data_IF_783126272588
#
_entry.id   IF_783126272588
#
_cell.length_a   1.000
_cell.length_b   1.000
_cell.length_c   1.000
_cell.angle_alpha   90.00
_cell.angle_beta   90.00
_cell.angle_gamma   90.00
#
_symmetry.space_group_name_H-M   'P 1'
#
loop_
_entity.id
_entity.type
_entity.pdbx_description
1 polymer ?
#
# COMPACT_ATOMS: atom_id res chain seq x y z
N UNK A 1 -27.53 -6.51 -8.95
CA UNK A 1 -26.25 -7.41 -9.30
C UNK A 1 -25.52 -8.53 -8.16
N UNK A 2 -25.03 -9.50 -8.70
CA UNK A 2 -24.63 -10.49 -7.31
C UNK A 2 -23.32 -10.35 -7.18
N UNK A 3 -22.83 -9.61 -6.64
CA UNK A 3 -21.69 -9.55 -6.71
C UNK A 3 -20.46 -10.88 -5.76
N UNK A 4 -21.12 -12.03 -6.37
CA UNK A 4 -20.72 -12.88 -5.77
C UNK A 4 -19.96 -13.97 -6.46
N UNK A 5 -19.15 -13.28 -7.37
CA UNK A 5 -17.81 -13.99 -8.46
C UNK A 5 -16.31 -13.23 -8.06
N UNK A 6 -16.71 -12.49 -6.85
CA UNK A 6 -15.63 -11.66 -6.78
C UNK A 6 -14.49 -12.59 -5.98
N UNK A 7 -13.06 -12.44 -5.60
CA UNK A 7 -12.02 -13.66 -5.00
C UNK A 7 -11.95 -12.39 -3.51
N UNK A 8 -11.85 -12.87 -2.50
CA UNK A 8 -11.90 -12.20 -1.53
C UNK A 8 -11.28 -11.13 -0.71
N UNK A 9 -11.23 -10.07 -0.53
CA UNK A 9 -11.02 -8.76 -0.19
C UNK A 9 -10.32 -8.71 0.72
N UNK A 10 -10.37 -9.88 1.43
CA UNK A 10 -9.75 -9.82 2.83
C UNK A 10 -8.55 -10.47 2.94
N UNK A 11 -7.16 -10.36 3.50
CA UNK A 11 -5.71 -11.15 3.48
C UNK A 11 -5.09 -10.27 4.94
N UNK A 12 -5.23 -12.31 5.44
CA UNK A 12 -3.85 -11.84 6.97
C UNK A 12 -2.91 -12.39 6.35
N UNK A 13 -1.47 -12.06 7.36
CA UNK A 13 -0.93 -12.47 7.12
C UNK A 13 0.59 -12.16 8.10
N UNK A 14 1.54 -12.64 8.44
CA UNK A 14 2.82 -12.56 9.49
C UNK A 14 3.72 -12.08 8.92
N UNK A 15 4.12 -11.23 9.55
CA UNK A 15 5.64 -10.71 9.00
C UNK A 15 6.51 -11.61 10.93
N UNK A 16 8.08 -11.82 10.70
CA UNK A 16 9.28 -11.95 11.71
C UNK A 16 10.32 -11.68 11.06
N UNK A 17 10.56 -10.67 11.06
CA UNK A 17 11.58 -9.14 10.34
C UNK A 17 12.27 -8.66 11.64
N UNK A 18 13.98 -8.28 11.03
CA UNK A 18 14.62 -7.86 12.14
C UNK A 18 14.62 -5.99 11.30
N UNK A 19 14.70 -5.37 11.93
CA UNK A 19 14.91 -3.99 11.96
C UNK A 19 16.20 -3.83 11.74
N UNK A 20 16.75 -3.64 10.04
CA UNK A 20 18.48 -3.08 9.70
C UNK A 20 18.78 -2.21 10.69
N UNK A 21 18.05 -1.36 10.97
CA UNK A 21 19.09 -0.07 12.02
C UNK A 21 18.89 0.13 13.53
N UNK A 22 17.75 -0.26 14.23
CA UNK A 22 17.38 -1.19 15.13
C UNK A 22 18.11 -2.62 16.11
N UNK A 23 18.12 -3.08 14.95
CA UNK A 23 18.07 -4.57 15.10
C UNK A 23 17.50 -5.31 15.87
N UNK A 24 16.25 -4.43 16.08
CA UNK A 24 14.98 -4.93 16.96
C UNK A 24 14.35 -5.96 15.81
N UNK A 25 13.81 -7.11 17.04
CA UNK A 25 12.65 -8.43 15.81
C UNK A 25 11.37 -7.81 16.01
N UNK A 26 10.51 -7.30 15.13
CA UNK A 26 8.99 -7.33 14.89
C UNK A 26 8.83 -8.09 14.18
N UNK A 27 7.45 -8.78 15.24
CA UNK A 27 6.93 -10.04 14.86
C UNK A 27 5.17 -9.86 15.26
N UNK A 28 4.39 -10.06 14.53
CA UNK A 28 2.67 -9.64 14.12
C UNK A 28 2.29 -10.37 13.39
N UNK A 29 0.97 -10.44 13.76
CA UNK A 29 -0.34 -10.98 12.57
C UNK A 29 -0.53 -9.38 12.04
N UNK A 30 -1.27 -9.57 10.67
CA UNK A 30 -1.34 -7.92 10.12
C UNK A 30 -2.99 -8.80 9.51
N UNK A 31 -3.95 -8.37 9.41
CA UNK A 31 -5.50 -8.37 7.84
C UNK A 31 -5.26 -6.79 7.42
N UNK A 32 -5.27 -7.20 6.36
CA UNK A 32 -5.76 -6.22 5.13
C UNK A 32 -7.01 -6.36 4.36
N UNK A 33 -7.36 -5.40 3.95
CA UNK A 33 -9.00 -5.17 2.67
C UNK A 33 -8.29 -4.42 2.18
N UNK A 34 -8.57 -4.64 0.94
CA UNK A 34 -8.59 -4.39 -0.60
C UNK A 34 -9.02 -2.81 -0.30
N UNK A 35 -8.05 -1.61 -0.44
CA UNK A 35 -8.80 -0.51 -0.91
C UNK A 35 -10.51 -0.36 -1.70
N UNK A 36 -11.03 0.36 -1.77
CA UNK A 36 -12.25 0.83 -2.55
C UNK A 36 -12.04 1.88 -2.83
N UNK A 37 -12.39 3.20 -3.85
CA UNK A 37 -12.93 4.39 -4.15
C UNK A 37 -12.29 5.15 -2.79
N UNK A 38 -13.04 5.15 -1.90
CA UNK A 38 -13.26 6.08 -0.61
C UNK A 38 -11.84 5.88 -0.07
N UNK A 39 -11.52 5.19 0.67
CA UNK A 39 -10.03 4.20 0.96
C UNK A 39 -9.10 4.60 0.30
N UNK A 40 -9.20 4.67 -0.80
CA UNK A 40 -8.13 5.40 -2.13
C UNK A 40 -7.98 6.64 -1.57
N UNK A 41 -9.33 7.16 -1.82
CA UNK A 41 -9.01 8.72 -1.62
C UNK A 41 -8.55 8.91 0.26
N UNK A 42 -8.88 8.24 0.89
CA UNK A 42 -8.61 8.57 2.17
C UNK A 42 -6.98 8.78 2.40
N UNK A 43 -6.41 7.14 1.53
CA UNK A 43 -4.78 6.93 1.55
C UNK A 43 -4.04 8.47 0.04
N UNK A 44 -4.72 8.99 -0.38
CA UNK A 44 -4.20 9.43 -1.62
C UNK A 44 -3.81 11.36 -0.48
N UNK A 45 -4.86 11.36 -0.06
CA UNK A 45 -5.53 12.61 1.47
C UNK A 45 -3.82 12.58 2.58
N UNK A 46 -3.55 11.76 3.05
CA UNK A 46 -2.71 11.10 4.06
C UNK A 46 -1.24 11.26 3.50
N UNK A 47 -1.55 10.31 2.34
CA UNK A 47 -0.15 10.71 1.14
C UNK A 47 0.47 12.09 1.24
N UNK A 48 -0.56 12.69 0.34
CA UNK A 48 -0.34 14.31 0.31
C UNK A 48 -0.18 15.14 1.75
N UNK A 49 -0.61 15.24 2.73
CA UNK A 49 -0.35 15.46 3.89
C UNK A 49 1.22 15.43 4.38
N UNK A 50 1.26 13.45 4.26
CA UNK A 50 2.33 13.69 4.89
C UNK A 50 3.89 14.11 3.68
N UNK A 51 3.55 13.95 2.38
CA UNK A 51 4.73 15.05 1.64
C UNK A 51 4.87 16.07 1.86
N UNK A 52 3.24 17.28 2.34
CA UNK A 52 3.73 18.14 2.49
C UNK A 52 3.28 19.26 1.03
N UNK A 53 3.80 20.49 1.37
CA UNK A 53 3.78 21.00 -0.33
C UNK A 53 5.28 21.56 -0.44
N UNK A 54 6.26 20.31 -0.41
CA UNK A 54 7.72 19.96 -0.79
C UNK A 54 7.45 19.41 -1.91
N UNK A 55 7.81 20.28 -2.79
CA UNK A 55 8.65 19.97 -4.05
C UNK A 55 9.86 18.62 -4.40
N UNK A 56 10.53 19.36 -3.06
CA UNK A 56 11.77 18.71 -2.95
C UNK A 56 12.34 17.58 -2.42
N UNK A 57 10.48 16.95 -1.76
CA UNK A 57 10.94 16.22 -0.58
C UNK A 57 11.62 14.49 -1.41
N UNK A 58 12.67 14.22 -0.82
CA UNK A 58 13.26 13.12 -1.36
C UNK A 58 12.59 11.95 -1.75
N UNK A 59 12.94 11.31 -3.00
CA UNK A 59 11.98 10.09 -3.62
C UNK A 59 12.35 8.98 -2.85
N UNK A 60 13.08 8.47 -1.82
CA UNK A 60 12.31 7.42 -0.62
C UNK A 60 11.78 7.86 0.18
N UNK A 61 11.31 8.95 0.70
CA UNK A 61 10.71 9.40 1.74
C UNK A 61 9.36 9.12 0.74
N UNK A 62 9.11 10.26 -0.68
CA UNK A 62 7.55 10.09 -1.31
C UNK A 62 7.11 8.67 -1.37
N UNK A 63 7.97 7.37 -1.33
CA UNK A 63 7.72 5.99 -1.75
C UNK A 63 7.56 4.95 -0.07
N UNK A 64 8.05 5.86 0.79
CA UNK A 64 6.95 5.69 2.01
C UNK A 64 5.77 6.10 2.37
N UNK A 65 5.92 7.53 2.36
CA UNK A 65 4.41 8.06 2.81
C UNK A 65 3.47 7.56 2.00
N UNK A 66 3.58 7.02 0.69
CA UNK A 66 3.08 6.32 -0.11
C UNK A 66 2.42 5.23 0.38
N UNK A 67 3.31 4.14 1.00
CA UNK A 67 3.42 3.12 1.56
C UNK A 67 2.16 2.99 2.80
N UNK A 68 2.76 4.06 3.62
CA UNK A 68 2.06 4.22 5.16
C UNK A 68 0.54 4.83 4.76
N UNK A 69 0.82 5.17 3.42
CA UNK A 69 -0.97 6.09 3.21
C UNK A 69 -1.69 4.55 2.88
N UNK A 70 -1.68 4.00 2.06
CA UNK A 70 -1.84 2.49 2.13
C UNK A 70 -2.11 1.40 3.08
N UNK A 71 -1.54 1.45 3.80
CA UNK A 71 -0.89 0.68 5.30
C UNK A 71 -1.94 1.08 6.37
N UNK A 72 -2.02 2.34 6.65
CA UNK A 72 -3.13 3.11 7.49
C UNK A 72 -4.34 3.02 6.90
N UNK A 73 -4.93 3.18 5.81
CA UNK A 73 -6.10 2.72 5.09
C UNK A 73 -6.60 1.33 4.94
N UNK A 74 -5.56 0.74 4.76
CA UNK A 74 -5.66 -0.85 4.25
C UNK A 74 -5.74 -1.93 5.74
N UNK A 75 -4.75 -1.97 6.85
CA UNK A 75 -5.19 -2.41 7.60
C UNK A 75 -6.11 -2.59 8.32
N UNK A 76 -7.12 -3.55 8.67
CA UNK A 76 -7.94 -3.50 9.88
C UNK A 76 -7.82 -4.24 11.16
N UNK A 77 -6.55 -5.08 11.21
CA UNK A 77 -6.07 -5.57 12.24
C UNK A 77 -4.57 -5.44 11.95
N UNK A 78 -3.97 -5.20 12.74
CA UNK A 78 -2.48 -4.98 13.08
C UNK A 78 -1.66 -5.18 14.80
N UNK A 79 -0.54 -5.98 14.74
CA UNK A 79 0.00 -5.68 16.04
C UNK A 79 0.63 -4.59 16.84
N UNK A 80 -0.07 -4.80 18.59
CA UNK A 80 0.07 -3.48 19.30
C UNK A 80 1.31 -2.92 19.24
N UNK A 81 2.90 -3.25 18.69
CA UNK A 81 4.08 -2.64 18.01
C UNK A 81 3.26 -1.42 17.36
N UNK A 82 2.35 -2.09 16.44
CA UNK A 82 2.48 -0.89 15.14
C UNK A 82 1.66 0.12 15.55
N UNK A 83 0.87 0.03 16.32
CA UNK A 83 -0.41 0.94 16.96
C UNK A 83 0.61 1.65 17.57
N UNK A 84 1.14 1.74 18.55
CA UNK A 84 2.28 2.50 19.83
C UNK A 84 3.31 2.94 18.37
N UNK A 85 3.52 2.51 17.25
CA UNK A 85 4.49 3.64 16.56
C UNK A 85 3.75 3.97 15.67
N UNK A 86 2.75 5.02 16.08
CA UNK A 86 1.92 6.10 15.57
C UNK A 86 1.47 5.13 14.24
N UNK A 87 1.09 4.08 13.77
CA UNK A 87 1.06 2.96 12.39
C UNK A 87 2.01 3.23 11.86
N UNK A 88 3.14 2.79 12.20
CA UNK A 88 4.57 2.86 11.40
C UNK A 88 4.88 3.53 11.37
N UNK A 89 4.46 5.31 11.72
CA UNK A 89 5.46 6.40 11.38
C UNK A 89 6.55 6.44 12.30
N UNK A 90 6.68 6.33 13.73
CA UNK A 90 7.42 6.34 14.77
C UNK A 90 8.79 5.56 14.26
N UNK A 91 8.66 4.69 13.25
CA UNK A 91 9.54 3.37 13.22
C UNK A 91 10.62 4.04 12.63
N UNK A 92 11.80 3.09 12.64
CA UNK A 92 13.05 3.87 12.17
C UNK A 92 14.06 3.02 11.39
N UNK A 93 12.96 1.78 11.30
CA UNK A 93 13.22 0.73 10.43
C UNK A 93 12.16 0.32 9.26
N UNK A 94 12.70 1.18 7.57
CA UNK A 94 12.21 1.13 6.68
C UNK A 94 11.52 -0.11 6.39
N UNK A 95 12.74 -0.69 6.33
CA UNK A 95 12.46 -2.47 5.58
C UNK A 95 11.03 -3.31 6.39
N UNK A 96 11.03 -2.61 7.42
CA UNK A 96 9.68 -3.23 8.27
C UNK A 96 8.76 -2.72 7.69
N UNK A 97 8.57 -1.53 7.53
CA UNK A 97 7.68 -0.81 6.15
C UNK A 97 7.28 -1.56 5.08
N UNK A 98 8.29 -1.74 4.28
CA UNK A 98 8.55 -2.41 3.12
C UNK A 98 7.53 -3.77 3.44
N UNK A 99 8.56 -4.65 4.27
CA UNK A 99 7.79 -6.07 4.14
C UNK A 99 6.35 -6.16 4.40
N UNK A 100 5.86 -5.05 4.80
CA UNK A 100 4.15 -5.13 5.30
C UNK A 100 3.80 -4.76 3.99
N UNK A 101 4.17 -3.65 3.09
CA UNK A 101 3.76 -3.30 2.30
C UNK A 101 3.51 -4.27 1.01
N UNK A 102 4.76 -5.05 0.75
CA UNK A 102 4.99 -5.85 -0.17
C UNK A 102 4.10 -7.66 0.10
N UNK A 103 3.55 -7.87 1.16
CA UNK A 103 2.62 -8.28 1.12
C UNK A 103 1.44 -8.10 0.88
N UNK A 104 1.08 -7.52 1.11
CA UNK A 104 -0.36 -6.56 0.24
C UNK A 104 -0.14 -6.36 -1.10
N UNK A 105 0.99 -5.89 -1.24
CA UNK A 105 1.18 -5.99 -3.15
C UNK A 105 1.26 -6.95 -3.64
N UNK A 106 1.90 -8.41 -3.09
CA UNK A 106 1.45 -9.60 -3.57
C UNK A 106 0.37 -9.96 -3.44
N UNK A 107 -0.44 -9.66 -2.78
CA UNK A 107 -1.79 -9.90 -2.69
C UNK A 107 -2.98 -9.13 -3.58
N UNK A 108 -2.46 -8.09 -3.58
CA UNK A 108 -2.99 -6.96 -4.32
C UNK A 108 -2.90 -7.39 -5.97
N UNK A 109 -1.78 -8.12 -6.66
CA UNK A 109 -1.06 -8.30 -7.82
C UNK A 109 -2.09 -9.78 -8.00
N UNK A 110 -2.26 -10.78 -6.91
CA UNK A 110 -2.67 -12.51 -7.32
C UNK A 110 -3.98 -11.89 -7.74
N UNK A 111 -4.76 -11.12 -6.44
CA UNK A 111 -6.27 -11.07 -7.21
C UNK A 111 -6.55 -10.05 -8.27
N UNK A 112 -5.63 -9.39 -8.67
CA UNK A 112 -5.85 -8.35 -10.16
C UNK A 112 -5.57 -9.82 -11.45
N UNK A 113 -4.37 -10.49 -11.15
CA UNK A 113 -4.41 -11.95 -12.10
C UNK A 113 -5.77 -12.97 -11.78
N UNK A 114 -6.19 -13.48 -10.57
CA UNK A 114 -7.64 -14.20 -10.28
C UNK A 114 -9.29 -13.47 -10.84
N UNK A 115 -8.94 -12.02 -11.31
CA UNK A 115 -10.37 -10.90 -11.73
C UNK A 115 -10.01 -11.03 -13.41
N UNK A 116 -8.80 -10.96 -13.72
CA UNK A 116 -9.31 -10.65 -14.92
C UNK A 116 -8.03 -11.64 -15.91
N UNK A 117 -7.28 -12.47 -15.54
CA UNK A 117 -6.54 -13.93 -15.93
C UNK A 117 -5.23 -13.66 -16.39
N UNK A 118 -5.13 -12.29 -16.55
CA UNK A 118 -3.49 -11.92 -16.92
C UNK A 118 -3.30 -10.49 -16.58
N UNK A 119 -2.53 -9.67 -16.33
CA UNK A 119 -2.15 -8.34 -16.34
C UNK A 119 -2.85 -7.82 -17.15
N UNK A 120 -3.58 -6.62 -17.54
CA UNK A 120 -4.27 -6.11 -18.24
C UNK A 120 -3.43 -4.94 -18.92
N UNK A 121 -3.59 -5.16 -20.62
CA UNK A 121 -2.90 -4.58 -21.29
C UNK A 121 -3.02 -2.74 -20.99
N UNK A 122 -1.65 -2.37 -20.38
CA UNK A 122 -2.21 -0.57 -20.25
C UNK A 122 -2.73 -0.17 -21.70
N UNK A 123 -3.93 0.44 -21.36
CA UNK A 123 -4.74 0.90 -22.20
C UNK A 123 -4.02 2.12 -23.57
N UNK A 124 -3.65 1.26 -24.45
CA UNK A 124 -3.15 2.71 -25.44
C UNK A 124 -3.76 3.91 -25.70
N UNK A 125 -3.38 4.68 -24.94
CA UNK A 125 -3.77 6.20 -24.64
C UNK A 125 -3.64 6.93 -26.38
N UNK A 126 -4.80 7.26 -27.45
CA UNK A 126 -4.75 7.38 -28.46
C UNK A 126 -3.88 8.65 -28.51
N UNK A 127 -2.57 8.49 -28.83
CA UNK A 127 -2.28 9.61 -29.54
C UNK A 127 -3.39 10.56 -30.40
N UNK A 128 -3.99 11.53 -29.51
CA UNK A 128 -4.59 12.56 -30.47
C UNK A 128 -3.47 13.32 -31.62
N UNK A 129 -3.35 12.74 -33.00
CA UNK A 129 -2.95 13.41 -33.79
C UNK A 129 -3.20 14.94 -33.89
N UNK A 130 -2.63 15.85 -33.25
CA UNK A 130 -2.87 17.09 -33.59
C UNK A 130 -2.21 17.45 -34.99
N UNK A 131 -2.87 17.75 -35.76
CA UNK A 131 -2.61 17.56 -37.77
C UNK A 131 -3.67 19.06 -36.94
N UNK A 132 -2.78 19.88 -37.00
CA UNK A 132 -2.80 21.76 -36.84
C UNK A 132 -1.32 22.25 -37.46
N UNK A 133 -1.04 22.73 -37.90
CA UNK A 133 -1.22 22.86 -39.60
C UNK A 133 -0.47 22.48 -40.46
#
# INVERSE_FOLDING_TARGET
MNLTGLPSMEFAFDINVKGETTGKNYQGKFKYQRLNYAKRSEAAKLTAQLNGDLLTLEPAIKVINFMLGILQNGLIESPEWWKECDYGLDLYDFNIITEIYDKINIFEQKWKVEVWGTEPEKPKLKEENNNDE
#
